data_IF_519671070142
#
_entry.id   IF_519671070142
#
_cell.length_a   1.000
_cell.length_b   1.000
_cell.length_c   1.000
_cell.angle_alpha   90.00
_cell.angle_beta   90.00
_cell.angle_gamma   90.00
#
_symmetry.space_group_name_H-M   'P 1'
#
loop_
_entity.id
_entity.type
_entity.pdbx_description
1 polymer ?
#
# COMPACT_ATOMS: atom_id res chain seq x y z
N UNK A 1 4.07 -7.30 6.72
CA UNK A 1 3.54 -5.98 7.19
C UNK A 1 3.95 -4.65 6.99
N UNK A 2 3.71 -3.54 6.45
CA UNK A 2 4.03 -2.54 6.35
C UNK A 2 4.77 -1.58 7.78
N UNK A 3 5.86 -1.16 8.06
CA UNK A 3 6.24 -0.11 8.57
C UNK A 3 5.16 0.77 8.44
N UNK A 4 4.46 1.74 9.57
CA UNK A 4 4.17 3.07 9.05
C UNK A 4 5.27 4.18 9.22
N UNK A 5 6.72 3.90 9.09
CA UNK A 5 7.47 4.73 8.91
C UNK A 5 7.65 4.80 7.11
N UNK A 6 7.41 3.61 6.62
CA UNK A 6 7.46 3.60 5.28
C UNK A 6 6.58 4.56 4.56
N UNK A 7 5.49 5.07 4.91
CA UNK A 7 3.91 5.19 4.21
C UNK A 7 3.90 6.82 4.74
N UNK A 8 2.82 7.56 4.58
CA UNK A 8 2.87 9.02 4.48
C UNK A 8 1.68 9.03 5.52
N UNK A 9 1.33 8.13 6.96
CA UNK A 9 0.75 8.24 7.53
C UNK A 9 1.43 9.85 8.76
N UNK A 10 0.21 10.12 9.12
CA UNK A 10 1.00 11.26 10.15
C UNK A 10 1.07 11.04 11.52
N UNK A 11 2.28 11.50 11.17
CA UNK A 11 3.07 11.43 12.91
C UNK A 11 3.16 12.73 13.55
N UNK A 12 3.51 12.59 14.88
CA UNK A 12 4.21 13.52 15.45
C UNK A 12 5.99 13.61 15.64
N UNK A 13 6.55 14.77 15.34
CA UNK A 13 8.18 14.50 14.89
C UNK A 13 8.65 14.46 16.22
N UNK A 14 9.66 13.65 16.42
CA UNK A 14 10.54 13.89 18.10
C UNK A 14 10.46 15.07 18.49
N UNK A 15 11.24 15.65 17.43
CA UNK A 15 11.97 16.98 18.01
C UNK A 15 11.39 17.93 16.76
N UNK A 16 10.36 19.28 17.38
CA UNK A 16 10.06 20.16 16.80
C UNK A 16 10.49 21.15 17.33
N UNK A 17 10.99 21.88 16.51
CA UNK A 17 11.60 23.35 16.78
C UNK A 17 10.66 24.52 16.45
N UNK A 18 11.80 25.82 17.27
CA UNK A 18 10.28 26.58 17.84
C UNK A 18 9.28 27.08 16.70
N UNK A 19 10.37 27.00 15.59
CA UNK A 19 9.79 27.48 14.08
C UNK A 19 8.35 26.77 13.70
N UNK A 20 8.77 25.39 13.80
CA UNK A 20 7.47 24.36 13.37
C UNK A 20 6.17 24.81 14.66
N UNK A 21 6.99 24.89 15.67
CA UNK A 21 5.70 25.02 16.79
C UNK A 21 4.91 26.60 16.38
N UNK A 22 5.30 27.32 15.95
CA UNK A 22 4.82 28.77 15.72
C UNK A 22 4.14 28.58 14.69
N UNK A 23 4.66 27.87 13.37
CA UNK A 23 3.49 28.12 12.25
C UNK A 23 2.49 27.13 12.41
N UNK A 24 2.61 25.83 13.01
CA UNK A 24 1.78 24.54 12.83
C UNK A 24 0.47 25.05 14.09
N UNK A 25 1.53 25.31 15.31
CA UNK A 25 0.24 25.30 16.55
C UNK A 25 0.01 26.17 17.38
N UNK A 26 0.35 27.56 16.92
CA UNK A 26 -0.08 28.31 16.98
C UNK A 26 -1.71 28.79 16.75
N UNK A 27 -2.53 28.89 18.06
CA UNK A 27 -3.79 29.22 17.81
C UNK A 27 -4.32 30.92 16.91
N UNK A 28 -4.82 30.98 15.44
CA UNK A 28 -5.59 31.96 15.54
C UNK A 28 -6.66 32.37 16.44
N UNK A 29 -7.53 33.69 16.18
CA UNK A 29 -8.39 34.63 16.58
C UNK A 29 -9.43 33.77 16.82
N UNK A 30 -10.02 33.19 15.65
CA UNK A 30 -11.10 32.27 15.70
C UNK A 30 -10.62 30.95 16.20
N UNK A 31 -9.98 30.25 16.14
CA UNK A 31 -9.71 29.26 17.26
C UNK A 31 -9.62 29.52 18.75
N UNK A 32 -9.37 30.18 19.15
CA UNK A 32 -9.49 31.04 20.28
C UNK A 32 -10.57 31.36 21.32
N UNK A 33 -11.35 32.03 19.95
CA UNK A 33 -13.19 32.15 20.64
C UNK A 33 -13.54 30.93 20.47
N UNK A 34 -13.18 30.00 19.15
CA UNK A 34 -13.97 28.81 19.46
C UNK A 34 -13.79 28.23 21.22
N UNK A 35 -12.97 28.26 21.44
CA UNK A 35 -12.10 27.42 22.67
C UNK A 35 -12.71 27.94 23.93
N UNK A 36 -12.95 29.49 23.96
CA UNK A 36 -13.54 30.51 24.76
C UNK A 36 -15.03 29.75 25.14
N UNK A 37 -15.65 29.73 23.83
CA UNK A 37 -17.10 29.34 23.69
C UNK A 37 -17.19 28.49 24.08
N UNK A 38 -16.78 26.72 23.99
CA UNK A 38 -16.86 25.24 24.44
C UNK A 38 -16.51 25.45 25.50
N UNK A 39 -15.02 25.34 25.88
CA UNK A 39 -14.72 25.07 27.40
C UNK A 39 -14.60 26.30 28.60
N UNK A 40 -14.97 25.70 29.36
CA UNK A 40 -15.50 26.02 30.58
C UNK A 40 -14.21 26.27 31.84
N UNK A 41 -13.23 25.26 31.67
CA UNK A 41 -12.07 25.52 32.39
C UNK A 41 -10.90 26.24 31.47
N UNK A 42 -9.97 26.30 32.48
CA UNK A 42 -8.32 26.79 31.47
C UNK A 42 -8.18 24.88 30.89
N UNK A 43 -8.66 23.96 31.85
CA UNK A 43 -7.86 22.75 31.17
C UNK A 43 -9.04 22.04 30.26
N UNK A 44 -10.05 22.07 30.28
CA UNK A 44 -10.84 22.11 28.86
C UNK A 44 -11.13 22.78 27.95
N UNK A 45 -10.67 24.46 28.16
CA UNK A 45 -9.71 25.36 26.58
C UNK A 45 -8.48 24.57 26.27
N UNK A 46 -7.53 24.26 27.10
CA UNK A 46 -6.53 24.10 26.48
C UNK A 46 -6.34 22.30 25.87
N UNK A 47 -7.32 21.11 26.40
CA UNK A 47 -7.94 20.34 26.23
C UNK A 47 -8.28 20.43 24.12
N UNK A 48 -9.16 21.27 24.38
CA UNK A 48 -10.00 21.31 23.17
C UNK A 48 -8.88 21.96 22.16
N UNK A 49 -8.11 22.94 22.08
CA UNK A 49 -6.74 23.56 21.61
C UNK A 49 -6.14 22.49 20.98
N UNK A 50 -5.52 21.79 22.17
CA UNK A 50 -5.01 20.80 21.37
C UNK A 50 -5.28 19.74 20.72
N UNK A 51 -6.31 19.34 21.07
CA UNK A 51 -7.10 18.17 19.76
C UNK A 51 -7.57 19.10 18.59
N UNK A 52 -7.78 20.07 18.37
CA UNK A 52 -8.03 20.96 17.51
C UNK A 52 -6.58 21.23 16.49
N UNK A 53 -5.62 21.52 16.94
CA UNK A 53 -4.30 21.88 16.80
C UNK A 53 -3.85 20.36 16.17
N UNK A 54 -3.75 19.22 16.83
CA UNK A 54 -3.38 18.25 16.33
C UNK A 54 -4.10 17.18 15.21
N UNK A 55 -5.55 17.39 15.20
CA UNK A 55 -6.16 17.02 13.97
C UNK A 55 -5.85 17.55 12.74
N UNK A 56 -6.04 19.37 13.22
CA UNK A 56 -5.06 19.69 11.70
C UNK A 56 -4.19 19.35 10.98
N UNK A 57 -3.14 18.93 12.27
CA UNK A 57 -1.84 18.29 11.54
C UNK A 57 -1.97 16.99 11.04
N UNK A 58 -2.78 15.80 12.00
CA UNK A 58 -2.50 14.46 11.82
C UNK A 58 -3.32 14.12 11.13
N UNK A 59 -4.74 14.45 11.17
CA UNK A 59 -6.01 14.18 10.40
C UNK A 59 -7.05 13.01 11.30
N UNK A 60 -6.74 12.82 12.73
CA UNK A 60 -6.76 12.01 13.63
C UNK A 60 -6.87 12.78 14.88
N UNK A 61 -7.65 12.17 15.89
CA UNK A 61 -7.66 12.98 17.03
C UNK A 61 -6.75 11.69 18.18
N UNK A 62 -5.31 12.25 18.35
CA UNK A 62 -4.54 11.49 19.04
C UNK A 62 -5.21 11.23 20.57
N UNK A 63 -4.34 10.36 21.36
CA UNK A 63 -4.63 10.69 23.35
C UNK A 63 -3.54 11.64 23.53
N UNK A 64 -4.31 12.13 24.38
CA UNK A 64 -3.46 13.29 25.32
C UNK A 64 -2.00 12.53 25.61
N UNK A 65 -1.56 11.41 26.16
CA UNK A 65 -0.34 10.84 26.53
C UNK A 65 0.41 10.65 25.33
N UNK A 66 -0.23 10.83 24.05
CA UNK A 66 0.54 10.67 23.01
C UNK A 66 0.94 12.22 22.36
N UNK A 67 0.34 13.35 23.09
CA UNK A 67 1.20 14.61 22.52
C UNK A 67 2.34 14.61 22.99
N UNK A 68 3.25 15.11 22.67
CA UNK A 68 4.76 15.67 22.47
C UNK A 68 4.63 16.78 23.83
N UNK A 69 5.16 17.27 24.85
CA UNK A 69 4.65 18.01 26.11
C UNK A 69 5.31 19.36 25.24
N UNK A 70 6.15 19.43 24.79
CA UNK A 70 6.23 20.94 23.87
C UNK A 70 5.32 20.99 23.31
N UNK A 71 4.39 20.27 22.94
CA UNK A 71 3.68 21.60 22.16
C UNK A 71 2.53 21.59 22.76
N UNK A 72 2.40 20.98 23.77
CA UNK A 72 1.00 21.09 25.39
C UNK A 72 1.51 22.29 25.52
N UNK A 73 3.03 22.64 26.35
CA UNK A 73 3.72 23.88 26.68
C UNK A 73 3.71 24.72 25.85
N UNK A 74 3.84 25.06 24.37
CA UNK A 74 3.56 25.88 23.86
C UNK A 74 2.35 26.75 23.71
N UNK A 75 1.16 25.72 23.43
CA UNK A 75 -0.42 25.76 22.75
C UNK A 75 -0.68 26.88 24.62
N UNK A 76 -0.11 26.23 25.80
CA UNK A 76 -0.79 26.57 26.96
C UNK A 76 -0.51 28.18 26.97
N UNK A 77 1.09 28.13 26.25
CA UNK A 77 1.69 29.85 27.01
C UNK A 77 0.96 30.50 25.15
N UNK A 78 0.67 29.86 24.20
CA UNK A 78 0.32 30.57 23.64
C UNK A 78 -1.63 31.59 23.24
N UNK A 79 -1.97 30.71 24.47
CA UNK A 79 -3.36 30.85 24.89
C UNK A 79 -3.39 31.48 25.94
N UNK A 80 -2.28 32.08 26.73
CA UNK A 80 -2.12 32.95 27.53
C UNK A 80 -2.34 32.57 28.97
N UNK A 81 -2.51 30.84 29.16
CA UNK A 81 -3.09 30.36 29.95
C UNK A 81 -1.86 30.08 31.43
N UNK A 82 -2.33 29.77 32.70
CA UNK A 82 -1.60 28.92 33.69
C UNK A 82 -1.38 27.53 33.28
N UNK A 83 -0.58 27.42 34.09
CA UNK A 83 0.31 25.82 34.05
C UNK A 83 -0.56 25.13 34.46
N UNK A 84 -1.67 24.00 33.40
CA UNK A 84 -2.48 23.10 33.46
C UNK A 84 -1.50 21.88 33.37
N UNK A 85 -2.06 21.13 34.84
CA UNK A 85 -1.11 19.52 35.33
C UNK A 85 -1.81 18.70 33.86
N UNK A 86 -1.20 17.72 33.63
CA UNK A 86 -1.09 17.00 32.90
C UNK A 86 -2.31 15.62 32.88
N UNK A 87 -2.21 15.68 34.41
CA UNK A 87 -3.76 15.15 34.80
C UNK A 87 -4.92 15.60 35.00
N UNK A 88 -5.06 17.02 34.83
CA UNK A 88 -6.24 17.37 34.58
C UNK A 88 -6.63 17.60 33.05
N UNK A 89 -5.63 17.31 31.80
CA UNK A 89 -5.94 16.78 30.85
C UNK A 89 -6.40 15.79 30.41
N UNK A 90 -5.82 14.40 31.03
CA UNK A 90 -6.70 13.48 30.71
C UNK A 90 -7.83 13.07 31.72
N UNK A 91 -8.29 13.62 32.67
CA UNK A 91 -9.18 14.07 33.45
C UNK A 91 -10.50 14.35 31.71
N UNK A 92 -9.90 15.44 31.82
CA UNK A 92 -10.61 15.89 29.84
C UNK A 92 -11.21 15.06 29.18
N UNK A 93 -10.10 14.18 29.07
CA UNK A 93 -9.74 13.11 28.44
C UNK A 93 -10.78 12.07 28.24
N UNK A 94 -11.12 11.58 29.35
CA UNK A 94 -12.00 10.72 30.14
C UNK A 94 -13.17 10.92 30.40
N UNK A 95 -13.92 12.58 30.19
CA UNK A 95 -15.00 13.25 30.55
C UNK A 95 -15.89 12.78 29.36
N UNK A 96 -17.11 13.23 29.29
CA UNK A 96 -18.65 13.04 28.32
C UNK A 96 -17.83 14.25 27.53
N UNK A 97 -17.32 15.54 27.87
CA UNK A 97 -16.90 16.09 27.38
C UNK A 97 -15.95 16.13 25.42
N UNK A 98 -15.21 15.38 25.93
CA UNK A 98 -14.80 14.81 24.92
C UNK A 98 -15.29 14.49 23.68
N UNK A 99 -16.17 13.92 23.78
CA UNK A 99 -17.17 13.47 22.50
C UNK A 99 -17.39 14.93 22.02
N UNK A 100 -18.27 15.76 22.70
CA UNK A 100 -18.80 16.88 22.55
C UNK A 100 -17.48 17.81 21.55
N UNK A 101 -16.33 18.00 21.91
CA UNK A 101 -15.46 18.57 21.52
C UNK A 101 -14.95 18.13 20.28
N UNK A 102 -14.93 16.48 20.27
CA UNK A 102 -14.34 16.05 19.18
C UNK A 102 -15.17 16.60 17.53
N UNK A 103 -16.73 16.34 17.88
CA UNK A 103 -18.26 16.53 17.04
C UNK A 103 -18.42 18.34 16.88
N UNK A 104 -17.62 19.07 17.57
CA UNK A 104 -17.73 20.46 17.79
C UNK A 104 -16.58 20.78 16.60
N UNK A 105 -15.47 20.23 16.85
CA UNK A 105 -14.05 20.13 15.76
C UNK A 105 -14.07 19.82 14.43
N UNK A 106 -15.19 18.36 14.28
CA UNK A 106 -15.15 17.92 12.92
C UNK A 106 -16.62 18.98 12.53
N UNK A 107 -16.97 19.46 13.05
CA UNK A 107 -18.18 20.70 12.29
C UNK A 107 -17.46 21.60 12.09
N UNK A 108 -16.43 22.09 12.94
CA UNK A 108 -15.58 23.41 12.55
C UNK A 108 -14.70 23.73 11.11
N UNK A 109 -14.52 22.32 11.17
CA UNK A 109 -13.14 21.81 10.62
C UNK A 109 -13.87 21.51 9.30
N UNK A 110 -15.01 21.02 9.00
CA UNK A 110 -16.02 19.90 7.85
C UNK A 110 -15.25 18.60 7.46
N UNK A 111 -14.65 18.22 8.77
CA UNK A 111 -14.25 16.75 8.97
C UNK A 111 -15.51 15.65 8.99
N UNK A 112 -15.80 15.19 8.15
CA UNK A 112 -16.34 13.87 8.35
C UNK A 112 -15.60 12.77 9.26
N UNK A 113 -16.64 12.03 10.61
CA UNK A 113 -16.40 11.09 10.98
C UNK A 113 -15.94 9.96 10.22
N UNK A 114 -15.11 8.67 10.91
CA UNK A 114 -15.10 7.19 10.49
C UNK A 114 -16.63 6.68 10.56
N UNK A 115 -17.00 6.12 9.20
CA UNK A 115 -18.05 5.47 9.37
C UNK A 115 -18.16 4.19 8.49
N UNK A 116 -19.29 3.66 7.82
CA UNK A 116 -19.29 2.88 6.72
C UNK A 116 -19.17 3.00 5.38
N UNK A 117 -19.30 4.69 5.28
CA UNK A 117 -18.93 5.36 4.03
C UNK A 117 -17.32 5.49 3.91
N UNK A 118 -17.05 5.76 5.04
CA UNK A 118 -15.32 6.06 5.32
C UNK A 118 -14.99 4.44 4.65
N UNK A 119 -15.89 3.02 5.00
CA UNK A 119 -14.86 1.80 4.77
C UNK A 119 -15.29 1.71 3.57
N UNK A 120 -15.84 2.12 2.88
CA UNK A 120 -16.05 1.77 1.09
C UNK A 120 -15.11 2.60 0.60
N UNK A 121 -14.91 3.68 1.32
CA UNK A 121 -14.08 4.64 0.36
C UNK A 121 -12.23 4.10 0.65
N UNK A 122 -12.13 3.41 1.84
CA UNK A 122 -10.92 2.64 2.11
C UNK A 122 -11.07 1.71 0.90
N UNK A 123 -11.91 1.13 0.68
CA UNK A 123 -11.80 -0.31 0.36
C UNK A 123 -12.18 -0.11 -1.82
N UNK A 124 -12.47 0.80 -1.69
CA UNK A 124 -12.20 1.77 -3.43
C UNK A 124 -11.31 2.05 -3.66
N UNK A 125 -10.60 2.89 -2.51
CA UNK A 125 -8.88 3.04 -3.24
C UNK A 125 -8.37 2.42 -2.71
N UNK A 126 -8.28 1.19 -2.08
CA UNK A 126 -7.14 0.23 -2.00
C UNK A 126 -7.49 -0.82 -3.05
N UNK A 127 -8.68 -0.85 -3.31
CA UNK A 127 -8.53 -1.79 -4.79
C UNK A 127 -8.35 -1.21 -5.76
N UNK A 128 -8.80 0.30 -6.37
CA UNK A 128 -7.53 0.76 -7.46
C UNK A 128 -6.34 0.77 -7.24
N UNK A 129 -5.54 1.37 -6.16
CA UNK A 129 -4.38 0.97 -5.98
C UNK A 129 -3.96 -0.27 -6.21
N UNK A 130 -4.42 -1.26 -6.02
CA UNK A 130 -3.80 -2.74 -5.73
C UNK A 130 -3.87 -3.28 -6.86
N UNK A 131 -4.44 -2.73 -7.89
CA UNK A 131 -4.45 -3.27 -9.86
C UNK A 131 -3.03 -2.73 -10.25
N UNK A 132 -2.66 -1.79 -9.67
CA UNK A 132 -0.86 -1.40 -10.53
C UNK A 132 -0.20 -1.26 -9.64
N UNK A 133 0.05 -1.58 -8.02
CA UNK A 133 0.59 -0.86 -7.04
C UNK A 133 0.91 -2.89 -6.08
N UNK A 134 1.89 -3.21 -5.81
CA UNK A 134 2.23 -4.22 -4.96
C UNK A 134 2.43 -3.89 -3.63
N UNK A 135 3.28 -3.16 -3.66
CA UNK A 135 4.09 -2.36 -2.02
C UNK A 135 3.10 -2.14 -1.41
N UNK A 136 2.67 -2.39 0.10
CA UNK A 136 1.62 -1.92 0.84
C UNK A 136 1.65 -0.38 1.21
N UNK A 137 3.01 0.16 1.32
CA UNK A 137 3.31 1.44 1.59
C UNK A 137 2.37 2.18 0.75
N UNK A 138 2.53 2.06 -0.51
CA UNK A 138 2.16 2.43 -1.59
C UNK A 138 0.89 2.76 -1.99
N UNK A 139 0.29 1.25 -1.30
CA UNK A 139 -1.86 1.07 -1.27
C UNK A 139 -1.70 2.06 -0.02
N UNK A 140 -1.11 2.07 0.90
CA UNK A 140 -1.63 2.98 1.98
C UNK A 140 -1.50 4.20 1.78
N UNK A 141 -1.12 5.07 1.19
CA UNK A 141 -0.61 5.88 0.45
C UNK A 141 -1.76 6.51 -0.88
N UNK A 142 -2.49 6.36 -1.33
CA UNK A 142 -3.10 6.26 -2.20
C UNK A 142 -4.59 6.77 -1.16
N UNK A 143 -4.82 5.73 -0.22
CA UNK A 143 -5.87 5.76 0.91
C UNK A 143 -5.86 6.77 1.77
N UNK A 144 -4.77 7.00 2.10
CA UNK A 144 -4.67 7.94 3.20
C UNK A 144 -4.63 9.72 2.14
N UNK A 145 -4.54 9.89 0.59
CA UNK A 145 -4.42 11.12 -0.20
C UNK A 145 -5.92 10.64 -0.38
N UNK A 146 -6.83 9.56 -0.87
CA UNK A 146 -7.88 9.67 -1.00
C UNK A 146 -9.21 9.99 0.11
N UNK A 147 -8.48 9.78 1.52
CA UNK A 147 -9.38 10.38 2.51
C UNK A 147 -9.18 11.60 3.34
N UNK A 148 -7.83 12.31 2.91
CA UNK A 148 -7.73 13.92 2.86
C UNK A 148 -8.74 14.30 1.62
N UNK A 149 -8.75 14.17 0.75
CA UNK A 149 -9.22 14.73 -0.37
C UNK A 149 -10.66 14.40 -0.29
N UNK A 150 -11.19 13.93 0.62
CA UNK A 150 -12.67 13.87 1.00
C UNK A 150 -13.19 13.75 2.44
N UNK A 151 -11.84 14.48 2.73
CA UNK A 151 -12.41 14.98 3.99
C UNK A 151 -11.99 14.31 5.23
N UNK A 152 -12.20 13.10 4.85
CA UNK A 152 -12.67 11.81 6.50
C UNK A 152 -11.46 11.90 7.17
N UNK A 153 -11.64 11.68 8.57
CA UNK A 153 -10.83 11.53 9.73
C UNK A 153 -10.28 10.40 9.42
N UNK A 154 -9.01 10.35 9.67
CA UNK A 154 -8.36 9.07 9.27
C UNK A 154 -8.13 8.27 10.26
N UNK A 155 -8.16 7.12 9.78
CA UNK A 155 -8.34 6.25 11.29
C UNK A 155 -6.71 5.48 11.41
N UNK A 156 -7.06 4.92 12.23
CA UNK A 156 -5.93 4.50 13.01
C UNK A 156 -4.94 3.07 11.62
N UNK A 157 -3.90 3.24 11.81
CA UNK A 157 -2.70 3.09 10.87
C UNK A 157 -3.20 1.41 10.67
N UNK A 158 -2.59 0.82 12.12
CA UNK A 158 -3.26 -0.51 11.62
C UNK A 158 -4.69 -1.42 11.17
N UNK A 159 -5.81 -0.42 10.74
CA UNK A 159 -6.18 -0.53 9.78
C UNK A 159 -6.72 -0.80 9.06
N UNK A 160 -6.24 0.47 8.63
CA UNK A 160 -5.56 0.92 6.75
C UNK A 160 -4.15 -0.33 6.40
N UNK A 161 -3.22 -0.53 7.17
CA UNK A 161 -2.63 -1.55 6.88
C UNK A 161 -3.35 -2.74 6.83
N UNK A 162 -3.99 -3.78 7.41
CA UNK A 162 -5.04 -4.68 7.28
C UNK A 162 -5.49 -4.60 6.32
N UNK A 163 -6.74 -3.63 5.96
CA UNK A 163 -7.63 -3.49 4.96
C UNK A 163 -6.59 -3.19 3.40
N UNK A 164 -5.55 -2.64 3.39
CA UNK A 164 -4.57 -2.69 2.01
C UNK A 164 -4.21 -4.09 1.94
N UNK A 165 -3.54 -4.74 3.09
CA UNK A 165 -3.20 -6.08 3.06
C UNK A 165 -4.19 -7.27 2.10
N UNK A 166 -5.51 -6.93 3.19
CA UNK A 166 -6.57 -7.92 2.43
C UNK A 166 -6.99 -7.23 1.22
N UNK A 167 -6.71 -6.40 0.66
CA UNK A 167 -7.28 -5.98 -0.47
C UNK A 167 -6.62 -6.49 -1.64
N UNK A 168 -5.15 -6.19 -1.23
CA UNK A 168 -3.89 -6.36 -2.10
C UNK A 168 -4.13 -7.83 -3.00
N UNK A 169 -4.42 -8.96 -1.47
CA UNK A 169 -4.77 -10.63 -1.83
C UNK A 169 -5.58 -10.58 -2.84
N UNK A 170 -6.51 -10.06 -2.04
CA UNK A 170 -7.84 -10.54 -2.82
C UNK A 170 -7.63 -10.21 -4.43
N UNK A 171 -6.92 -8.97 -4.72
CA UNK A 171 -6.52 -8.57 -6.36
C UNK A 171 -5.36 -9.35 -6.73
N UNK A 172 -5.16 -9.98 -6.08
CA UNK A 172 -3.67 -10.72 -6.79
C UNK A 172 -3.92 -12.28 -7.21
N UNK A 173 -5.07 -12.34 -5.78
CA UNK A 173 -5.84 -13.93 -5.85
C UNK A 173 -6.44 -14.16 -7.20
N UNK A 174 -7.55 -12.76 -7.25
CA UNK A 174 -8.08 -12.64 -8.37
C UNK A 174 -7.76 -12.83 -9.71
N UNK A 175 -6.06 -12.43 -10.07
CA UNK A 175 -5.18 -12.27 -11.42
C UNK A 175 -4.65 -13.54 -11.56
N UNK A 176 -4.45 -14.57 -10.43
CA UNK A 176 -4.17 -15.69 -10.64
C UNK A 176 -5.12 -16.94 -10.97
N UNK A 177 -5.89 -16.65 -10.71
CA UNK A 177 -7.34 -17.29 -11.19
C UNK A 177 -7.57 -16.95 -12.65
N UNK A 178 -7.78 -15.79 -12.84
CA UNK A 178 -8.03 -15.59 -14.40
C UNK A 178 -6.97 -16.38 -15.27
N UNK A 179 -5.91 -16.86 -14.64
CA UNK A 179 -4.74 -16.71 -15.58
C UNK A 179 -4.40 -18.42 -15.70
N UNK A 180 -5.40 -19.38 -14.14
CA UNK A 180 -5.20 -20.72 -13.88
C UNK A 180 -6.34 -21.48 -14.20
N UNK A 181 -7.12 -20.56 -14.26
CA UNK A 181 -8.62 -21.30 -14.01
C UNK A 181 -8.72 -21.81 -15.67
N UNK A 182 -8.48 -21.47 -16.63
CA UNK A 182 -8.35 -21.77 -17.90
C UNK A 182 -7.50 -22.67 -18.48
N UNK A 183 -6.32 -23.34 -17.55
CA UNK A 183 -5.66 -24.00 -18.02
C UNK A 183 -5.68 -25.63 -17.89
N UNK A 184 -5.65 -26.23 -18.90
CA UNK A 184 -5.66 -27.80 -19.23
C UNK A 184 -4.78 -28.41 -18.66
N UNK A 185 -5.36 -29.28 -18.01
CA UNK A 185 -4.39 -30.68 -16.63
C UNK A 185 -3.06 -30.59 -17.75
N UNK A 186 -2.81 -31.13 -18.85
CA UNK A 186 -1.73 -31.23 -19.77
C UNK A 186 -1.02 -29.57 -19.72
N UNK A 187 -1.14 -28.97 -19.95
CA UNK A 187 -0.35 -27.65 -19.79
C UNK A 187 0.47 -27.45 -18.02
N UNK A 188 -0.74 -27.64 -16.79
CA UNK A 188 -0.06 -28.06 -15.74
C UNK A 188 0.67 -28.83 -15.10
N UNK A 189 0.66 -30.25 -15.91
CA UNK A 189 1.46 -31.06 -15.49
C UNK A 189 2.96 -31.04 -16.30
N UNK A 190 2.70 -30.57 -17.49
CA UNK A 190 3.81 -29.53 -18.10
C UNK A 190 4.87 -28.69 -17.30
N UNK A 191 3.86 -27.86 -16.91
CA UNK A 191 4.90 -27.27 -15.53
C UNK A 191 5.14 -27.31 -14.89
N UNK A 192 4.47 -28.92 -13.91
CA UNK A 192 5.22 -29.12 -13.39
C UNK A 192 6.71 -29.73 -13.32
N UNK A 193 6.43 -30.72 -14.34
CA UNK A 193 7.76 -31.17 -15.24
C UNK A 193 8.79 -30.71 -15.32
N UNK A 194 8.82 -29.14 -15.45
CA UNK A 194 9.67 -28.43 -16.18
C UNK A 194 10.37 -27.51 -14.71
N UNK A 195 9.43 -28.04 -13.47
CA UNK A 195 10.54 -27.34 -12.16
C UNK A 195 11.30 -28.95 -11.82
N UNK A 196 11.21 -30.01 -12.04
CA UNK A 196 12.00 -30.90 -11.83
C UNK A 196 13.24 -31.28 -12.98
N UNK A 197 14.09 -31.56 -12.37
CA UNK A 197 15.36 -32.41 -13.37
C UNK A 197 15.26 -33.25 -13.66
N UNK A 198 15.37 -33.21 -15.39
CA UNK A 198 15.22 -34.70 -16.06
C UNK A 198 16.56 -35.45 -16.10
N UNK A 199 16.15 -36.54 -16.36
CA UNK A 199 17.69 -37.87 -16.54
C UNK A 199 18.39 -36.88 -17.36
N UNK A 200 19.65 -36.77 -16.83
CA UNK A 200 20.70 -36.28 -17.42
C UNK A 200 20.70 -34.65 -18.02
N UNK A 201 19.93 -33.84 -17.58
CA UNK A 201 20.23 -32.46 -17.43
C UNK A 201 20.45 -31.87 -16.47
N UNK A 202 21.35 -30.90 -15.92
CA UNK A 202 21.75 -30.22 -15.59
C UNK A 202 21.27 -28.95 -14.91
N UNK A 203 20.07 -28.46 -15.73
CA UNK A 203 19.31 -27.18 -15.13
C UNK A 203 17.47 -27.95 -15.71
N UNK A 204 17.10 -27.25 -14.73
CA UNK A 204 15.65 -27.17 -14.56
C UNK A 204 14.83 -26.75 -16.20
N UNK A 205 13.84 -27.17 -16.89
CA UNK A 205 13.08 -26.43 -17.85
C UNK A 205 12.83 -25.07 -17.07
N UNK A 206 12.34 -24.44 -16.06
CA UNK A 206 12.35 -22.93 -15.55
C UNK A 206 13.33 -22.02 -15.84
N UNK A 207 14.65 -22.96 -15.36
CA UNK A 207 16.19 -22.58 -15.33
C UNK A 207 15.88 -21.82 -16.82
N UNK A 208 15.49 -22.60 -18.13
CA UNK A 208 16.12 -22.91 -19.27
C UNK A 208 15.16 -21.96 -19.92
N UNK A 209 14.35 -21.53 -19.24
CA UNK A 209 12.95 -20.80 -20.03
C UNK A 209 13.41 -19.26 -19.64
N UNK A 210 14.07 -18.96 -18.39
CA UNK A 210 15.14 -17.75 -18.06
C UNK A 210 16.20 -17.55 -18.59
N UNK A 211 16.86 -18.17 -19.79
CA UNK A 211 18.10 -17.66 -20.07
C UNK A 211 17.65 -16.90 -21.08
N UNK A 212 18.78 -16.14 -21.09
CA UNK A 212 18.66 -15.01 -22.86
C UNK A 212 19.47 -15.69 -23.68
N UNK A 213 19.34 -15.27 -24.78
CA UNK A 213 19.78 -15.34 -25.73
C UNK A 213 21.78 -15.15 -25.67
N UNK A 214 22.85 -16.11 -26.00
CA UNK A 214 23.92 -15.32 -26.31
C UNK A 214 24.53 -14.66 -27.30
N UNK A 215 25.96 -14.39 -27.75
CA UNK A 215 26.24 -13.76 -28.64
C UNK A 215 25.78 -14.50 -30.21
N UNK A 216 25.64 -13.76 -31.23
CA UNK A 216 24.91 -14.24 -32.48
C UNK A 216 25.84 -15.17 -33.20
N UNK A 217 26.11 -15.92 -33.00
CA UNK A 217 26.60 -17.15 -34.09
C UNK A 217 25.72 -18.35 -35.05
N UNK A 218 26.02 -18.73 -36.05
CA UNK A 218 24.88 -19.25 -36.68
C UNK A 218 24.57 -20.25 -35.89
N UNK A 219 24.99 -20.83 -35.32
CA UNK A 219 24.69 -22.06 -34.11
C UNK A 219 23.50 -21.38 -33.61
N UNK A 220 24.04 -20.30 -32.40
CA UNK A 220 22.97 -19.75 -31.74
C UNK A 220 21.99 -19.18 -31.81
N UNK A 221 21.97 -18.62 -33.67
CA UNK A 221 21.06 -18.13 -33.92
C UNK A 221 19.22 -19.36 -34.53
N UNK A 222 20.30 -20.09 -35.03
CA UNK A 222 19.52 -21.33 -35.19
C UNK A 222 18.70 -22.34 -33.85
N UNK A 223 19.33 -22.28 -33.04
CA UNK A 223 18.96 -22.43 -31.43
C UNK A 223 17.85 -21.24 -30.97
N UNK A 224 18.26 -19.82 -31.56
CA UNK A 224 17.21 -19.01 -31.03
C UNK A 224 15.37 -18.84 -32.00
N UNK A 225 15.76 -19.66 -32.79
CA UNK A 225 14.60 -19.98 -33.94
C UNK A 225 14.02 -21.41 -33.59
N UNK A 226 14.02 -22.29 -33.39
CA UNK A 226 13.81 -23.31 -31.97
C UNK A 226 13.20 -22.99 -31.42
N UNK A 227 13.88 -21.85 -29.82
CA UNK A 227 12.71 -21.42 -28.61
C UNK A 227 12.17 -20.78 -29.15
N UNK A 228 12.11 -19.85 -30.02
CA UNK A 228 10.96 -18.57 -30.72
C UNK A 228 9.50 -19.75 -31.17
N UNK A 229 9.63 -20.87 -32.13
CA UNK A 229 9.12 -21.83 -32.30
C UNK A 229 8.62 -22.85 -31.40
N UNK A 230 9.19 -22.94 -30.11
CA UNK A 230 8.97 -23.07 -28.77
C UNK A 230 8.06 -22.70 -27.84
N UNK A 231 8.60 -21.16 -27.67
CA UNK A 231 7.58 -20.65 -27.20
C UNK A 231 6.22 -19.90 -27.77
N UNK A 232 6.27 -20.06 -28.97
CA UNK A 232 4.97 -19.97 -29.58
C UNK A 232 3.96 -20.98 -29.76
N UNK A 233 4.28 -22.54 -29.98
CA UNK A 233 3.02 -23.39 -29.45
C UNK A 233 2.94 -23.22 -28.39
N UNK A 234 3.80 -23.04 -27.08
CA UNK A 234 2.75 -22.53 -25.50
C UNK A 234 1.78 -21.61 -25.81
N UNK A 235 2.76 -20.06 -26.55
CA UNK A 235 1.50 -19.42 -26.35
C UNK A 235 -0.12 -19.44 -26.74
N UNK A 236 0.13 -20.81 -27.90
CA UNK A 236 -1.44 -21.09 -28.20
C UNK A 236 -2.51 -21.75 -27.26
N UNK A 237 -1.87 -22.04 -26.35
CA UNK A 237 -2.19 -22.80 -24.60
C UNK A 237 -2.23 -22.40 -23.96
N UNK A 238 -2.32 -20.98 -23.80
CA UNK A 238 -1.52 -20.20 -22.10
C UNK A 238 -3.02 -19.06 -22.58
N UNK A 239 -3.70 -19.05 -21.46
CA UNK A 239 -4.90 -17.41 -21.77
C UNK A 239 -4.00 -16.63 -21.73
N UNK A 240 -4.78 -15.16 -22.66
CA UNK A 240 -4.62 -14.06 -22.34
C UNK A 240 -4.13 -13.21 -21.19
N UNK A 241 -3.19 -12.56 -21.06
CA UNK A 241 -2.74 -11.79 -19.96
C UNK A 241 -3.50 -10.33 -20.48
N UNK A 242 -3.67 -9.78 -21.11
CA UNK A 242 -3.73 -7.82 -21.89
C UNK A 242 -5.17 -7.60 -20.68
N UNK A 243 -5.81 -8.34 -20.08
CA UNK A 243 -6.85 -7.97 -19.03
C UNK A 243 -5.89 -7.69 -17.68
N UNK A 244 -4.93 -7.85 -17.67
CA UNK A 244 -3.85 -7.61 -16.18
C UNK A 244 -2.94 -6.33 -16.70
N UNK A 245 -3.14 -5.04 -15.86
CA UNK A 245 -2.55 -3.97 -15.94
C UNK A 245 -0.77 -4.19 -16.24
N UNK A 246 -0.45 -3.53 -17.39
CA UNK A 246 1.15 -3.62 -17.83
C UNK A 246 2.25 -3.55 -16.38
N UNK A 247 1.75 -2.72 -15.65
CA UNK A 247 2.86 -2.24 -14.66
C UNK A 247 2.51 -3.64 -13.41
N UNK A 248 1.30 -4.46 -13.76
CA UNK A 248 1.23 -5.17 -12.80
C UNK A 248 1.95 -6.58 -13.25
N UNK A 249 1.59 -6.69 -14.57
CA UNK A 249 2.34 -8.15 -15.72
C UNK A 249 4.10 -7.74 -15.07
N UNK A 250 4.36 -6.75 -15.34
CA UNK A 250 5.87 -6.04 -15.03
C UNK A 250 6.29 -7.45 -13.65
N UNK A 251 5.63 -6.69 -12.88
CA UNK A 251 6.00 -7.35 -11.51
C UNK A 251 5.57 -8.24 -11.59
N UNK A 252 4.50 -9.31 -11.58
CA UNK A 252 4.82 -10.20 -11.37
C UNK A 252 5.98 -11.31 -12.31
N UNK A 253 6.53 -10.68 -13.50
CA UNK A 253 7.17 -11.19 -14.22
C UNK A 253 9.07 -11.27 -13.57
N UNK A 254 8.91 -9.80 -13.15
CA UNK A 254 10.33 -9.50 -12.31
C UNK A 254 10.37 -10.88 -11.05
N UNK A 255 9.28 -11.06 -10.55
CA UNK A 255 9.07 -12.12 -9.38
C UNK A 255 9.80 -13.58 -9.77
N UNK A 256 8.52 -13.69 -10.97
CA UNK A 256 9.37 -14.76 -11.55
C UNK A 256 10.29 -15.13 -12.22
N UNK A 257 11.38 -14.18 -13.00
CA UNK A 257 12.64 -14.36 -12.91
C UNK A 257 13.62 -14.21 -11.73
N UNK A 258 13.21 -13.93 -10.39
CA UNK A 258 14.12 -14.41 -9.21
C UNK A 258 13.84 -15.05 -8.04
N UNK A 259 12.94 -15.85 -9.07
CA UNK A 259 12.28 -17.53 -8.11
C UNK A 259 13.05 -18.39 -8.82
N UNK A 260 13.78 -19.65 -8.00
CA UNK A 260 14.03 -20.37 -8.27
C UNK A 260 12.95 -21.94 -8.63
N UNK A 261 13.58 -23.34 -9.48
CA UNK A 261 12.07 -23.88 -9.52
C UNK A 261 11.80 -24.40 -7.97
N UNK A 262 12.67 -24.63 -6.80
CA UNK A 262 12.46 -25.19 -5.65
C UNK A 262 11.47 -23.78 -4.72
N UNK A 263 11.41 -22.69 -4.68
CA UNK A 263 10.97 -21.65 -4.33
C UNK A 263 9.40 -21.61 -5.12
N UNK A 264 9.44 -22.07 -6.36
CA UNK A 264 8.03 -21.98 -7.21
C UNK A 264 7.25 -23.08 -6.64
N UNK A 265 7.74 -24.65 -6.41
CA UNK A 265 7.45 -25.51 -5.73
C UNK A 265 6.63 -25.71 -4.49
N UNK A 266 7.33 -24.65 -3.58
CA UNK A 266 6.53 -24.36 -2.04
C UNK A 266 5.78 -23.20 -2.63
N UNK A 267 5.42 -22.80 -3.29
CA UNK A 267 4.54 -21.99 -3.73
C UNK A 267 3.30 -22.54 -3.36
N UNK A 268 1.89 -21.96 -3.41
CA UNK A 268 0.42 -22.05 -3.84
C UNK A 268 0.72 -22.08 -5.16
N UNK A 269 -0.22 -23.03 -5.39
CA UNK A 269 -0.57 -23.82 -7.08
C UNK A 269 -1.12 -22.20 -8.14
N UNK A 270 -1.89 -21.86 -7.64
CA UNK A 270 -2.50 -20.68 -8.36
C UNK A 270 -1.76 -19.54 -8.79
N UNK A 271 -0.77 -19.49 -7.80
CA UNK A 271 0.63 -18.13 -8.31
C UNK A 271 1.33 -18.68 -8.63
N UNK A 272 2.15 -19.64 -8.34
CA UNK A 272 3.23 -20.82 -9.18
C UNK A 272 2.69 -20.86 -10.82
N UNK A 273 1.52 -20.98 -11.15
CA UNK A 273 1.22 -21.26 -12.80
C UNK A 273 1.03 -19.64 -13.18
N UNK A 274 0.39 -18.68 -12.59
CA UNK A 274 -0.08 -17.40 -12.71
C UNK A 274 1.19 -16.88 -13.46
N UNK A 275 2.42 -16.80 -12.58
CA UNK A 275 3.65 -16.37 -12.38
C UNK A 275 4.58 -17.50 -13.76
N UNK A 276 4.17 -18.41 -13.68
CA UNK A 276 4.61 -19.18 -15.06
C UNK A 276 4.07 -18.77 -16.34
N UNK A 277 2.51 -18.74 -16.90
CA UNK A 277 2.06 -18.10 -17.53
C UNK A 277 2.43 -16.73 -17.96
N UNK A 278 3.25 -16.07 -16.56
CA UNK A 278 3.34 -14.59 -17.35
C UNK A 278 4.56 -14.52 -17.77
N UNK A 279 5.63 -15.33 -17.34
CA UNK A 279 6.78 -15.45 -17.62
C UNK A 279 6.91 -15.69 -19.16
N UNK A 280 5.96 -17.25 -19.90
CA UNK A 280 6.45 -17.41 -20.50
C UNK A 280 5.76 -16.21 -21.86
N UNK A 281 4.60 -15.46 -21.96
CA UNK A 281 4.22 -14.32 -22.23
C UNK A 281 5.12 -13.32 -22.84
N UNK A 282 6.11 -13.28 -21.68
CA UNK A 282 6.93 -11.99 -21.41
C UNK A 282 8.25 -12.51 -21.97
N UNK A 283 8.45 -13.91 -22.09
CA UNK A 283 9.82 -14.51 -22.83
C UNK A 283 9.45 -14.14 -24.47
N UNK A 284 8.53 -14.65 -24.59
CA UNK A 284 7.87 -15.00 -26.16
C UNK A 284 7.79 -13.14 -26.56
N UNK A 285 7.29 -12.47 -26.17
CA UNK A 285 7.40 -11.08 -26.54
C UNK A 285 8.92 -10.57 -26.60
N UNK A 286 9.63 -11.01 -25.45
CA UNK A 286 10.84 -10.78 -25.77
C UNK A 286 11.94 -11.34 -27.13
N UNK A 287 11.29 -12.17 -27.51
CA UNK A 287 11.70 -13.03 -28.26
C UNK A 287 11.49 -12.61 -29.67
N UNK A 288 10.34 -12.62 -29.97
CA UNK A 288 10.18 -11.81 -31.16
C UNK A 288 10.65 -10.37 -31.68
N UNK A 289 10.69 -9.51 -30.31
CA UNK A 289 11.11 -7.82 -30.43
C UNK A 289 12.76 -7.71 -31.09
N UNK A 290 13.52 -9.19 -30.54
CA UNK A 290 14.42 -9.56 -30.92
C UNK A 290 14.87 -10.44 -32.19
N UNK A 291 13.87 -11.05 -32.83
CA UNK A 291 13.87 -11.69 -34.05
C UNK A 291 13.59 -10.36 -35.02
N UNK A 292 12.92 -8.96 -34.91
CA UNK A 292 12.95 -7.96 -35.64
C UNK A 292 13.67 -7.32 -35.91
N UNK A 293 14.63 -6.85 -34.80
CA UNK A 293 16.11 -5.68 -34.72
C UNK A 293 17.51 -6.94 -35.92
N UNK A 294 17.58 -8.29 -35.86
CA UNK A 294 17.98 -9.08 -36.79
C UNK A 294 17.72 -9.29 -37.64
N UNK A 295 16.49 -9.21 -38.32
CA UNK A 295 16.23 -9.25 -39.67
C UNK A 295 16.25 -8.06 -40.67
#
# INVERSE_FOLDING_TARGET
MTSIHETAYPRFKPDLTQRELDEIYTPNETEQRFARRLGRSNASRLYLMILLKTVQRLGYFPMVADVPPSIVSFVTKALGLKLVPLCALVEEEKSRSRRDFIDAIRAHLKIHPITKDTDKAIELAATQAAQTKQELADIINVIIEELIRQRYELPAFSRLNRTAFRIRNQVNELYYHTLTDPLPAAVTSQFDAMLTLSAGQLVTGWQQIKQDPKKPTNTEVRQYLERVKWLKSWACELPQVDHIPVVKRGQYVYEARALDAADLKAMQQNKRYALMVLLFHAQLSKALDLSLIHI
#
